data_IF_926135584917
#
_entry.id   IF_926135584917
#
_cell.length_a   1.000
_cell.length_b   1.000
_cell.length_c   1.000
_cell.angle_alpha   90.00
_cell.angle_beta   90.00
_cell.angle_gamma   90.00
#
_symmetry.space_group_name_H-M   'P 1'
#
loop_
_entity.id
_entity.type
_entity.pdbx_description
1 polymer ?
#
# COMPACT_ATOMS: atom_id res chain seq x y z
N UNK A 1 -9.87 11.07 4.58
CA UNK A 1 -8.84 10.55 4.24
C UNK A 1 -8.78 9.24 4.71
N UNK A 2 -8.26 8.49 3.99
CA UNK A 2 -8.14 6.96 3.58
C UNK A 2 -7.17 6.35 4.88
N UNK A 3 -7.04 5.34 5.30
CA UNK A 3 -6.14 4.97 6.29
C UNK A 3 -5.58 4.01 6.06
N UNK A 4 -6.07 2.99 4.73
CA UNK A 4 -4.87 1.98 4.05
C UNK A 4 -5.00 1.65 2.91
N UNK A 5 -3.64 1.66 2.48
CA UNK A 5 -3.49 1.49 1.05
C UNK A 5 -3.41 -0.31 0.53
N UNK A 6 -4.49 -0.62 -0.32
CA UNK A 6 -4.58 -2.08 -0.62
C UNK A 6 -4.12 -2.59 -1.89
N UNK A 7 -3.49 -3.26 -1.97
CA UNK A 7 -2.83 -4.24 -3.54
C UNK A 7 -2.87 -5.67 -3.54
N UNK A 8 -3.50 -6.25 -5.14
CA UNK A 8 -2.77 -7.57 -4.96
C UNK A 8 -1.59 -7.92 -5.96
N UNK A 9 -1.33 -6.56 -6.15
CA UNK A 9 0.21 -6.61 -6.95
C UNK A 9 0.99 -6.91 -6.18
N UNK A 10 1.61 -7.89 -5.86
CA UNK A 10 3.35 -8.21 -5.28
C UNK A 10 4.43 -7.03 -5.40
N UNK A 11 4.57 -7.18 -7.14
CA UNK A 11 6.04 -5.95 -7.18
C UNK A 11 5.34 -4.66 -6.65
N UNK A 12 4.10 -4.41 -6.84
CA UNK A 12 3.35 -3.20 -6.32
C UNK A 12 3.73 -2.74 -4.42
N UNK A 13 3.20 -4.42 -4.10
CA UNK A 13 3.47 -4.19 -2.25
C UNK A 13 4.90 -4.42 -2.39
N UNK A 14 5.74 -4.76 -2.75
CA UNK A 14 7.33 -4.49 -2.57
C UNK A 14 7.78 -3.20 -2.74
N UNK A 15 7.60 -2.57 -3.39
CA UNK A 15 7.96 -1.00 -3.96
C UNK A 15 7.25 -0.50 -2.44
N UNK A 16 6.09 -0.52 -2.28
CA UNK A 16 5.46 0.29 -0.97
C UNK A 16 6.43 -0.15 0.24
N UNK A 17 6.65 -1.13 0.38
CA UNK A 17 7.87 -1.21 1.94
C UNK A 17 8.74 -1.03 0.95
N UNK A 18 9.54 -0.69 -0.03
CA UNK A 18 10.93 -0.23 -0.06
C UNK A 18 10.97 0.95 0.03
N UNK A 19 9.46 2.15 -0.07
CA UNK A 19 9.55 3.12 -0.19
C UNK A 19 9.14 4.11 1.79
N UNK A 20 8.97 2.55 2.38
CA UNK A 20 8.61 3.11 3.72
C UNK A 20 7.50 2.90 4.59
N UNK A 21 6.61 2.44 3.68
CA UNK A 21 5.06 2.31 4.02
C UNK A 21 5.01 1.08 4.72
N UNK A 22 4.20 1.00 5.84
CA UNK A 22 4.30 -0.42 7.03
C UNK A 22 3.03 -1.34 6.33
N UNK A 23 3.68 -2.57 6.32
CA UNK A 23 2.39 -3.27 6.13
C UNK A 23 1.58 -3.91 7.36
N UNK A 24 0.61 -3.85 7.56
CA UNK A 24 -0.19 -3.76 8.37
C UNK A 24 -1.01 -5.19 8.36
N UNK A 25 -1.08 -5.89 7.59
CA UNK A 25 -1.93 -6.84 6.96
C UNK A 25 -1.75 -7.82 6.41
N UNK A 26 -1.65 -8.93 5.26
CA UNK A 26 -1.57 -9.63 4.24
C UNK A 26 -2.87 -10.87 4.07
N UNK A 27 -3.22 -11.09 3.48
CA UNK A 27 -4.44 -12.06 3.22
C UNK A 27 -4.37 -12.55 1.85
N UNK A 28 -3.76 -14.12 2.00
CA UNK A 28 -3.75 -14.47 0.05
C UNK A 28 -2.55 -13.40 -0.29
N UNK A 29 -3.57 -13.13 -1.43
CA UNK A 29 -2.70 -11.89 -2.49
C UNK A 29 -3.17 -10.73 -2.25
N UNK A 30 -3.20 -10.31 -1.32
CA UNK A 30 -3.88 -8.80 -0.59
C UNK A 30 -3.28 -8.30 0.12
N UNK A 31 -2.42 -7.01 0.12
CA UNK A 31 -0.99 -6.69 0.52
C UNK A 31 -2.44 -5.28 1.09
N UNK A 32 -2.10 -5.18 3.02
CA UNK A 32 -2.57 -3.50 3.15
C UNK A 32 -0.94 -3.06 4.09
N UNK A 33 -1.28 -1.79 3.38
CA UNK A 33 -0.60 -0.94 4.33
C UNK A 33 -0.69 0.25 4.94
N UNK A 34 -0.17 0.52 6.08
CA UNK A 34 -1.08 1.85 6.40
C UNK A 34 -0.60 2.97 5.69
N UNK A 35 -1.60 4.05 4.81
CA UNK A 35 -1.51 5.25 4.65
C UNK A 35 -0.74 6.51 4.72
N UNK A 36 0.64 6.34 5.60
CA UNK A 36 0.90 7.06 5.92
C UNK A 36 2.86 7.03 5.19
N UNK A 37 2.22 8.69 4.36
CA UNK A 37 3.96 8.27 3.77
C UNK A 37 4.67 8.77 4.19
N UNK A 38 5.98 8.45 4.18
CA UNK A 38 7.16 8.38 4.48
C UNK A 38 7.67 10.04 3.84
N UNK A 39 8.43 10.40 4.34
CA UNK A 39 8.91 11.70 3.97
C UNK A 39 9.69 11.68 2.51
N UNK A 40 9.46 12.45 1.95
CA UNK A 40 10.39 12.23 0.58
C UNK A 40 9.37 10.79 -0.41
N UNK A 41 8.34 10.65 0.14
CA UNK A 41 8.27 10.15 -0.87
C UNK A 41 7.47 10.61 -2.22
N UNK A 42 7.66 9.60 -3.27
CA UNK A 42 7.50 9.67 -3.86
C UNK A 42 6.64 8.35 -5.20
N UNK A 43 5.52 8.44 -5.45
CA UNK A 43 4.83 8.40 -6.27
C UNK A 43 5.16 7.33 -7.80
N UNK A 44 5.79 8.64 -8.25
CA UNK A 44 5.85 8.15 -9.52
C UNK A 44 6.52 6.69 -9.91
N UNK A 45 6.88 5.83 -9.38
CA UNK A 45 7.02 4.77 -9.03
C UNK A 45 5.83 3.70 -9.05
N UNK A 46 5.01 4.08 -8.69
CA UNK A 46 4.32 2.85 -8.04
C UNK A 46 3.00 3.48 -9.20
N UNK A 47 2.66 2.26 -9.94
CA UNK A 47 1.30 2.23 -10.56
C UNK A 47 0.12 2.13 -10.01
N UNK A 48 -0.82 3.59 -9.80
CA UNK A 48 -1.77 3.94 -9.04
C UNK A 48 -3.11 3.10 -9.03
N UNK A 49 -2.92 2.43 -10.50
CA UNK A 49 -4.08 1.57 -10.63
C UNK A 49 -4.11 0.19 -10.27
N UNK A 50 -3.27 -0.58 -9.57
CA UNK A 50 -2.62 -1.31 -8.89
C UNK A 50 -2.63 -1.26 -7.12
N UNK A 51 -3.59 0.03 -7.14
CA UNK A 51 -3.64 -0.31 -5.59
C UNK A 51 -4.87 0.54 -5.24
N UNK A 52 -5.69 0.75 -3.42
CA UNK A 52 -6.93 0.91 -3.65
C UNK A 52 -6.40 1.37 -2.03
N UNK A 53 -7.57 2.73 -1.68
CA UNK A 53 -7.40 3.21 -0.33
C UNK A 53 -8.75 3.17 0.31
N UNK A 54 -8.41 2.74 1.11
CA UNK A 54 -9.54 2.39 1.82
C UNK A 54 -9.32 2.87 3.61
N UNK A 55 -10.24 2.80 4.04
CA UNK A 55 -10.54 3.14 5.80
C UNK A 55 -10.92 1.85 6.30
N UNK A 56 -11.31 0.80 5.86
CA UNK A 56 -11.43 -0.45 6.49
C UNK A 56 -9.88 -1.58 6.27
N UNK A 57 -9.78 -2.22 7.42
CA UNK A 57 -8.48 -3.01 7.58
C UNK A 57 -9.20 -4.63 7.20
N UNK A 58 -9.84 -4.93 7.47
CA UNK A 58 -10.73 -5.75 6.84
C UNK A 58 -10.68 -5.94 5.26
N UNK A 59 -10.89 -7.32 4.72
CA UNK A 59 -11.09 -7.51 3.11
C UNK A 59 -12.53 -7.88 2.59
#
# INVERSE_FOLDING_TARGET
MKKFIKTTDKETAEKLSACGFQLVSQTGDIYIFLNQSPNNFNFDNIDKSKIVYDNILSI
#
